data_IF_710244535216
#
_entry.id   IF_710244535216
#
_cell.length_a   1.000
_cell.length_b   1.000
_cell.length_c   1.000
_cell.angle_alpha   90.00
_cell.angle_beta   90.00
_cell.angle_gamma   90.00
#
_symmetry.space_group_name_H-M   'P 1'
#
loop_
_entity.id
_entity.type
_entity.pdbx_description
1 polymer ?
#
# COMPACT_ATOMS: atom_id res chain seq x y z
N UNK A 1 -0.59 6.31 -6.86
CA UNK A 1 -0.89 6.22 -5.31
C UNK A 1 0.03 4.82 -4.89
N UNK A 2 1.35 5.22 -3.98
CA UNK A 2 1.58 3.97 -2.89
C UNK A 2 0.14 3.14 -2.35
N UNK A 3 0.12 1.73 -2.53
CA UNK A 3 -0.61 0.62 -1.89
C UNK A 3 -0.15 1.55 -0.08
N UNK A 4 -0.72 2.46 0.45
CA UNK A 4 -0.96 2.66 1.91
C UNK A 4 -0.88 1.46 2.54
N UNK A 5 0.43 0.80 2.87
CA UNK A 5 0.70 -0.28 3.76
C UNK A 5 -0.32 0.05 4.73
N UNK A 6 -0.96 -0.86 5.47
CA UNK A 6 -1.86 -1.55 6.65
C UNK A 6 -0.55 -0.69 7.90
N UNK A 7 -0.67 0.82 8.28
CA UNK A 7 0.39 1.39 9.83
C UNK A 7 0.63 0.13 10.77
N UNK A 8 -0.24 -1.25 10.51
CA UNK A 8 0.28 -2.49 10.78
C UNK A 8 0.93 -3.45 10.39
N UNK A 9 0.97 -3.56 9.00
CA UNK A 9 1.87 -4.52 8.71
C UNK A 9 3.22 -4.51 8.57
N UNK A 10 3.56 -6.08 8.90
CA UNK A 10 4.93 -6.37 8.82
C UNK A 10 5.72 -6.87 7.29
N UNK A 11 4.82 -7.35 6.45
CA UNK A 11 4.94 -7.55 5.57
C UNK A 11 4.32 -6.76 4.17
N UNK A 12 5.59 -6.18 3.65
CA UNK A 12 4.59 -5.26 2.57
C UNK A 12 5.35 -5.88 0.83
N UNK A 13 4.68 -5.96 -0.19
CA UNK A 13 5.07 -6.52 -1.52
C UNK A 13 4.21 -5.27 -2.42
N UNK A 14 4.92 -5.10 -3.75
CA UNK A 14 4.29 -4.41 -4.91
C UNK A 14 4.49 -5.34 -6.02
N UNK A 15 2.71 -5.94 -5.92
CA UNK A 15 2.84 -6.61 -7.21
C UNK A 15 2.87 -5.91 -8.45
N UNK A 16 4.07 -6.37 -9.86
CA UNK A 16 4.43 -6.03 -11.41
C UNK A 16 3.74 -7.42 -12.35
N UNK A 17 3.31 -6.74 -13.52
CA UNK A 17 3.46 -8.37 -14.22
C UNK A 17 4.40 -7.42 -15.29
N UNK A 18 5.03 -8.44 -15.71
CA UNK A 18 6.22 -8.39 -16.90
C UNK A 18 7.22 -7.39 -16.30
N UNK A 19 7.69 -7.19 -15.07
CA UNK A 19 8.18 -6.34 -14.50
C UNK A 19 7.73 -4.80 -14.72
N UNK A 20 7.12 -4.34 -15.50
CA UNK A 20 6.55 -3.08 -15.28
C UNK A 20 5.46 -2.57 -15.30
N UNK A 21 4.40 -3.70 -15.40
CA UNK A 21 2.70 -3.15 -15.25
C UNK A 21 2.50 -3.23 -13.59
N UNK A 22 2.18 -1.90 -12.94
CA UNK A 22 2.02 -1.59 -11.66
C UNK A 22 0.39 -1.72 -11.60
N UNK A 23 0.15 -1.56 -10.16
CA UNK A 23 -1.02 -1.16 -9.80
C UNK A 23 -1.72 -0.10 -10.15
N UNK A 24 -0.55 0.69 -10.75
CA UNK A 24 -1.13 2.05 -10.70
C UNK A 24 -1.92 2.11 -12.65
N UNK A 25 -1.03 1.39 -13.13
CA UNK A 25 -1.37 1.11 -14.72
C UNK A 25 -2.82 0.58 -15.06
N UNK A 26 -2.80 -0.19 -14.24
CA UNK A 26 -4.28 -0.99 -13.69
C UNK A 26 -5.69 -0.51 -13.46
N UNK A 27 -4.87 0.88 -12.57
CA UNK A 27 -5.75 1.69 -11.80
C UNK A 27 -6.33 2.78 -12.69
N UNK A 28 -5.29 2.63 -14.11
CA UNK A 28 -5.79 3.72 -15.02
C UNK A 28 -6.54 3.15 -15.92
N UNK A 29 -6.40 2.10 -16.51
CA UNK A 29 -7.18 1.00 -17.05
C UNK A 29 -8.69 0.73 -16.76
N UNK A 30 -8.71 0.61 -15.39
CA UNK A 30 -10.21 0.69 -14.45
C UNK A 30 -10.80 1.93 -14.58
N UNK A 31 -10.08 3.22 -14.56
CA UNK A 31 -10.87 4.40 -14.68
C UNK A 31 -11.34 4.73 -16.41
N UNK A 32 -10.60 4.17 -16.96
CA UNK A 32 -10.93 4.50 -18.55
C UNK A 32 -12.05 4.01 -18.77
N UNK A 33 -12.66 2.47 -18.00
CA UNK A 33 -13.29 1.50 -18.17
C UNK A 33 -14.66 2.24 -17.65
N UNK A 34 -14.42 2.83 -16.55
CA UNK A 34 -15.41 3.47 -16.19
C UNK A 34 -15.89 5.17 -16.61
N UNK A 35 -14.81 5.65 -16.94
CA UNK A 35 -15.10 6.79 -17.40
C UNK A 35 -15.15 7.41 -18.55
N UNK A 36 -15.02 5.90 -19.75
CA UNK A 36 -14.91 6.40 -21.34
C UNK A 36 -14.12 7.88 -21.70
N UNK A 37 -12.60 7.92 -20.85
CA UNK A 37 -12.13 9.52 -21.16
C UNK A 37 -10.73 9.35 -20.49
N UNK A 38 -9.74 8.89 -21.21
CA UNK A 38 -8.46 9.05 -20.48
C UNK A 38 -7.96 10.46 -19.81
N UNK A 39 -8.61 11.60 -20.24
CA UNK A 39 -8.07 12.68 -19.51
C UNK A 39 -8.86 12.50 -17.57
N UNK A 40 -10.40 12.11 -17.61
CA UNK A 40 -10.58 11.79 -16.26
C UNK A 40 -10.22 10.79 -16.01
N UNK A 41 -9.51 9.09 -16.28
CA UNK A 41 -9.21 8.48 -15.70
C UNK A 41 -7.28 8.92 -15.61
N UNK A 42 -6.64 9.39 -15.94
CA UNK A 42 -5.46 9.76 -15.55
C UNK A 42 -5.54 10.80 -14.25
N UNK A 43 -6.66 11.81 -13.80
CA UNK A 43 -6.68 12.39 -12.74
C UNK A 43 -7.35 11.35 -11.42
N UNK A 44 -8.15 10.09 -11.63
CA UNK A 44 -8.86 9.20 -10.68
C UNK A 44 -7.76 7.92 -10.21
N UNK A 45 -6.22 7.60 -11.22
CA UNK A 45 -5.03 7.40 -11.02
C UNK A 45 -4.43 8.32 -10.56
N UNK A 46 -4.32 9.34 -10.32
CA UNK A 46 -3.39 10.12 -9.73
C UNK A 46 -2.17 10.58 -10.48
N UNK A 47 -2.39 10.51 -12.42
CA UNK A 47 -1.10 10.17 -12.86
C UNK A 47 -1.33 11.64 -13.92
N UNK A 48 -0.50 12.13 -14.42
CA UNK A 48 -0.77 13.81 -15.59
C UNK A 48 -1.24 12.70 -16.75
N UNK A 49 -2.03 13.63 -17.49
CA UNK A 49 -2.36 13.28 -18.84
C UNK A 49 -1.56 12.38 -19.73
N UNK A 50 -0.12 13.47 -19.82
CA UNK A 50 1.14 12.70 -20.50
C UNK A 50 1.84 11.27 -20.03
N UNK A 51 1.82 11.39 -18.25
CA UNK A 51 1.74 9.96 -18.10
C UNK A 51 1.22 8.71 -18.26
N UNK A 52 -0.12 9.03 -18.05
CA UNK A 52 -1.46 7.86 -18.73
C UNK A 52 -0.87 7.51 -20.19
N UNK A 53 -0.71 8.44 -21.34
CA UNK A 53 -0.40 8.24 -22.22
C UNK A 53 0.88 7.55 -23.06
N UNK A 54 2.21 8.27 -22.10
CA UNK A 54 3.18 6.78 -21.96
C UNK A 54 2.88 5.85 -21.48
N UNK A 55 2.17 5.67 -20.48
CA UNK A 55 2.07 4.18 -20.05
C UNK A 55 0.91 3.35 -20.98
N UNK A 56 -0.15 4.12 -21.65
CA UNK A 56 -1.02 2.99 -22.47
C UNK A 56 0.12 2.63 -23.48
N UNK A 57 0.79 3.50 -24.51
CA UNK A 57 1.98 4.19 -25.56
C UNK A 57 2.71 2.39 -25.00
N UNK A 58 3.37 2.45 -23.50
CA UNK A 58 4.45 1.42 -23.54
C UNK A 58 4.05 0.34 -23.33
N UNK A 59 2.60 -0.04 -22.98
CA UNK A 59 2.19 -1.28 -22.75
C UNK A 59 1.97 -1.99 -24.31
N UNK A 60 0.96 -0.61 -25.11
CA UNK A 60 0.02 -1.40 -26.20
C UNK A 60 1.41 -1.64 -27.28
N UNK A 61 2.65 -0.74 -27.09
CA UNK A 61 4.05 -0.92 -28.36
C UNK A 61 4.26 -2.70 -28.20
N UNK A 62 4.13 -3.41 -27.19
CA UNK A 62 4.24 -5.17 -26.39
C UNK A 62 2.74 -5.84 -26.89
N UNK A 63 1.66 -5.01 -26.67
CA UNK A 63 0.58 -5.88 -26.93
C UNK A 63 0.41 -5.97 -28.52
N UNK A 64 0.02 -7.53 -29.13
CA UNK A 64 -0.52 -7.84 -29.91
C UNK A 64 -1.76 -6.68 -30.12
N UNK A 65 -2.69 -5.91 -30.04
CA UNK A 65 -3.47 -5.77 -30.01
C UNK A 65 -3.48 -4.44 -29.61
N UNK A 66 -4.10 -3.18 -29.41
CA UNK A 66 -4.78 -2.17 -28.76
C UNK A 66 -5.21 -2.77 -26.80
N UNK A 67 -4.88 -1.42 -26.58
CA UNK A 67 -5.71 -1.83 -24.77
C UNK A 67 -6.88 -0.73 -24.69
N UNK A 68 -6.62 0.15 -25.84
CA UNK A 68 -7.76 1.35 -25.67
C UNK A 68 -7.91 1.88 -27.02
N UNK A 69 -9.41 1.47 -27.38
CA UNK A 69 -9.84 2.36 -29.12
C UNK A 69 -10.55 3.49 -28.48
N UNK A 70 -10.36 4.45 -29.63
CA UNK A 70 -10.68 5.09 -29.38
C UNK A 70 -11.96 5.70 -30.63
N UNK A 71 -13.82 5.99 -29.73
CA UNK A 71 -14.11 6.20 -30.65
C UNK A 71 -14.05 7.81 -31.32
N UNK A 72 -14.22 7.93 -32.63
CA UNK A 72 -13.92 8.95 -33.19
C UNK A 72 -15.36 9.59 -33.75
N UNK A 73 -15.32 10.90 -33.17
CA UNK A 73 -16.44 11.68 -33.36
C UNK A 73 -16.99 13.09 -32.45
N UNK A 74 -16.45 14.38 -33.31
CA UNK A 74 -16.86 15.43 -32.99
C UNK A 74 -16.69 16.50 -31.56
N UNK A 75 -17.37 17.38 -31.94
CA UNK A 75 -17.08 18.43 -30.96
C UNK A 75 -16.80 18.51 -29.49
N UNK A 76 -17.25 17.34 -28.96
CA UNK A 76 -17.48 17.04 -27.55
C UNK A 76 -15.95 15.68 -27.21
N UNK A 77 -15.16 15.94 -27.97
CA UNK A 77 -14.24 14.79 -27.54
C UNK A 77 -14.11 13.04 -27.78
N UNK A 78 -13.43 12.72 -28.43
CA UNK A 78 -13.03 11.06 -29.05
C UNK A 78 -13.53 10.46 -27.34
N UNK A 79 -14.38 9.13 -27.08
CA UNK A 79 -14.61 8.21 -26.66
C UNK A 79 -13.65 7.27 -26.02
N UNK A 80 -12.97 7.06 -25.14
CA UNK A 80 -12.02 6.04 -24.58
C UNK A 80 -12.53 4.82 -24.00
N UNK A 81 -12.49 3.76 -24.86
CA UNK A 81 -13.43 2.57 -24.53
C UNK A 81 -12.00 1.54 -24.21
N UNK A 82 -12.28 0.51 -23.31
CA UNK A 82 -11.36 -0.70 -23.20
C UNK A 82 -11.51 -2.05 -24.27
N UNK A 83 -10.48 -2.44 -25.10
CA UNK A 83 -10.44 -3.38 -25.54
C UNK A 83 -10.80 -5.12 -24.92
N UNK A 84 -11.12 -5.77 -25.60
CA UNK A 84 -11.28 -6.85 -24.99
C UNK A 84 -10.33 -7.64 -24.68
N UNK A 85 -9.02 -7.64 -25.16
CA UNK A 85 -7.12 -7.56 -24.75
C UNK A 85 -7.28 -6.82 -23.57
N UNK A 86 -7.56 -5.68 -23.41
CA UNK A 86 -7.42 -4.92 -22.04
C UNK A 86 -8.33 -5.17 -20.89
N UNK A 87 -9.62 -6.26 -21.01
CA UNK A 87 -10.68 -6.46 -19.91
C UNK A 87 -10.34 -8.02 -19.73
N UNK A 88 -9.39 -8.56 -20.66
CA UNK A 88 -9.24 -10.01 -20.24
C UNK A 88 -7.65 -9.79 -19.50
N UNK A 89 -6.56 -8.37 -20.01
CA UNK A 89 -5.53 -8.17 -18.85
C UNK A 89 -5.55 -7.77 -17.72
N UNK A 90 -6.88 -6.77 -17.14
CA UNK A 90 -7.75 -6.65 -15.88
C UNK A 90 -8.17 -7.57 -15.12
N UNK A 91 -8.91 -8.39 -15.48
CA UNK A 91 -8.84 -9.58 -14.93
C UNK A 91 -7.98 -10.85 -14.62
N UNK A 92 -7.23 -10.93 -15.24
CA UNK A 92 -5.71 -11.28 -15.17
C UNK A 92 -5.38 -10.85 -13.77
N UNK A 93 -5.42 -9.47 -13.83
CA UNK A 93 -4.11 -8.74 -12.42
C UNK A 93 -5.50 -9.05 -11.10
N UNK A 94 -6.76 -8.56 -11.93
CA UNK A 94 -7.22 -9.01 -10.08
C UNK A 94 -7.15 -10.14 -9.39
N UNK A 95 -7.35 -11.30 -10.15
CA UNK A 95 -7.05 -12.40 -9.85
C UNK A 95 -5.57 -12.59 -8.87
N UNK A 96 -4.97 -12.21 -9.60
CA UNK A 96 -3.44 -12.00 -9.21
C UNK A 96 -2.98 -11.24 -8.31
N UNK A 97 -3.82 -10.11 -8.46
CA UNK A 97 -3.59 -9.08 -6.92
C UNK A 97 -4.39 -9.24 -5.93
N UNK A 98 -5.46 -10.28 -6.19
CA UNK A 98 -5.80 -10.82 -4.96
C UNK A 98 -5.15 -11.60 -4.31
N UNK A 99 -4.79 -13.03 -5.09
CA UNK A 99 -4.36 -13.52 -4.17
C UNK A 99 -2.28 -13.26 -3.75
N UNK A 100 -2.18 -12.01 -4.23
CA UNK A 100 -0.98 -11.74 -3.74
C UNK A 100 -1.11 -10.89 -2.52
N UNK A 101 -2.35 -10.16 -2.14
CA UNK A 101 -2.98 -9.35 -0.78
C UNK A 101 -3.33 -11.20 -0.25
N UNK A 102 -3.76 -11.88 -0.41
CA UNK A 102 -3.83 -12.84 0.30
C UNK A 102 -2.98 -13.85 0.45
N UNK A 103 -1.91 -13.51 -0.02
CA UNK A 103 -0.15 -14.01 0.95
C UNK A 103 -0.03 -13.32 1.41
N UNK A 104 0.39 -12.10 1.55
CA UNK A 104 1.01 -10.91 2.42
C UNK A 104 0.32 -11.06 3.42
N UNK A 105 -1.35 -11.07 3.69
CA UNK A 105 -2.13 -11.03 4.79
C UNK A 105 -1.48 -12.24 5.66
N UNK A 106 -1.26 -13.73 4.88
CA UNK A 106 -0.89 -14.52 5.45
C UNK A 106 0.43 -15.19 6.10
N UNK A 107 1.34 -14.12 5.27
CA UNK A 107 2.69 -14.14 6.12
C UNK A 107 3.00 -12.80 7.54
N UNK A 108 2.07 -12.08 7.59
CA UNK A 108 1.81 -11.19 8.72
C UNK A 108 1.05 -11.73 9.31
N UNK A 109 -0.33 -12.78 9.38
CA UNK A 109 -0.67 -13.47 10.37
C UNK A 109 0.57 -15.10 11.01
N UNK A 110 1.43 -15.57 10.29
CA UNK A 110 2.70 -16.20 10.60
C UNK A 110 3.80 -15.94 11.22
N UNK A 111 3.77 -14.21 10.47
CA UNK A 111 4.98 -13.75 11.67
C UNK A 111 4.18 -13.42 13.24
N UNK A 112 3.41 -12.73 13.20
CA UNK A 112 2.14 -13.06 14.43
C UNK A 112 2.23 -14.36 15.42
N UNK A 113 2.43 -15.12 14.66
CA UNK A 113 2.40 -16.53 15.57
C UNK A 113 4.17 -16.59 16.61
N UNK A 114 4.75 -16.02 16.30
CA UNK A 114 6.02 -15.95 16.56
C UNK A 114 6.70 -14.84 17.49
N UNK A 115 6.06 -15.02 18.55
CA UNK A 115 5.91 -13.33 19.48
C UNK A 115 7.30 -12.49 19.92
N UNK A 116 8.49 -13.19 20.52
CA UNK A 116 9.48 -12.67 20.12
C UNK A 116 9.99 -11.65 18.76
N UNK A 117 9.90 -12.69 17.53
CA UNK A 117 10.42 -11.78 16.09
C UNK A 117 9.42 -10.67 15.72
N UNK A 118 7.90 -11.11 16.27
CA UNK A 118 7.05 -9.95 16.03
C UNK A 118 7.07 -8.48 16.66
N UNK A 119 7.75 -8.71 18.34
CA UNK A 119 7.79 -7.16 18.92
C UNK A 119 8.87 -7.03 18.41
N UNK A 120 10.00 -7.74 17.63
CA UNK A 120 10.91 -6.94 16.94
C UNK A 120 10.86 -5.86 16.07
N UNK A 121 10.37 -6.64 14.68
CA UNK A 121 9.64 -6.50 13.42
C UNK A 121 9.53 -4.87 13.55
N UNK A 122 8.28 -5.19 15.01
CA UNK A 122 7.45 -3.91 15.33
C UNK A 122 8.63 -2.37 15.60
N UNK A 123 9.19 -2.89 16.23
CA UNK A 123 9.90 -2.04 17.11
C UNK A 123 10.95 -1.34 15.80
N UNK A 124 11.06 -1.75 15.01
CA UNK A 124 12.16 -1.67 14.14
C UNK A 124 11.37 -0.90 12.47
N UNK A 125 9.94 -1.80 12.16
CA UNK A 125 9.22 -0.91 11.15
C UNK A 125 8.84 0.63 11.90
N UNK A 126 8.58 0.69 13.54
CA UNK A 126 8.54 2.79 13.92
C UNK A 126 9.72 3.59 13.17
N UNK A 127 9.02 4.25 12.13
CA UNK A 127 9.53 5.73 11.97
C UNK A 127 9.26 6.70 13.05
N UNK A 128 10.50 6.86 13.60
CA UNK A 128 10.73 8.13 14.37
C UNK A 128 11.58 8.80 14.04
N UNK A 129 11.45 10.52 14.50
CA UNK A 129 12.80 11.22 14.61
C UNK A 129 13.33 11.17 15.81
N UNK A 130 12.69 10.65 16.94
CA UNK A 130 13.41 10.45 18.44
C UNK A 130 14.84 9.43 18.11
N UNK A 131 16.09 10.00 17.66
CA UNK A 131 17.38 9.04 17.95
C UNK A 131 17.96 8.10 18.83
N UNK A 132 17.00 8.13 20.04
CA UNK A 132 17.08 7.42 21.13
C UNK A 132 16.33 6.22 21.25
N UNK A 133 16.50 5.22 21.40
CA UNK A 133 15.03 4.17 21.23
C UNK A 133 16.20 2.92 22.28
N UNK A 134 15.42 2.83 23.35
CA UNK A 134 15.56 1.70 24.30
C UNK A 134 14.62 0.87 23.98
N UNK A 135 15.36 -0.19 23.97
CA UNK A 135 14.25 -1.98 24.18
C UNK A 135 14.72 -2.11 25.81
N UNK A 136 13.24 -2.75 26.16
CA UNK A 136 13.32 -3.06 27.75
C UNK A 136 12.13 -3.57 28.14
N UNK A 137 11.80 -3.87 28.88
CA UNK A 137 10.33 -4.67 29.58
C UNK A 137 9.85 -3.40 30.82
N UNK A 138 8.94 -3.28 30.74
CA UNK A 138 7.45 -2.70 32.02
C UNK A 138 8.26 -3.29 33.19
N UNK A 139 8.68 -2.80 33.90
CA UNK A 139 9.02 -3.07 35.27
C UNK A 139 7.72 -2.74 36.51
N UNK A 140 7.08 -1.65 36.09
CA UNK A 140 6.56 -1.35 37.10
C UNK A 140 5.59 -0.49 36.37
N UNK A 141 3.82 -0.18 37.09
CA UNK A 141 2.90 1.06 36.06
C UNK A 141 2.26 1.00 37.51
N UNK A 142 2.15 2.45 37.31
CA UNK A 142 1.16 3.32 38.41
C UNK A 142 0.21 4.42 37.56
N UNK A 143 -1.01 3.53 38.15
CA UNK A 143 -2.00 4.02 37.17
C UNK A 143 -2.57 5.13 37.95
N UNK A 144 -2.65 7.00 37.12
CA UNK A 144 -3.59 7.73 37.99
C UNK A 144 -4.81 8.04 37.17
N UNK A 145 -5.77 8.76 37.61
CA UNK A 145 -7.34 9.19 37.02
C UNK A 145 -6.64 10.33 36.07
N UNK A 146 -6.02 10.85 35.38
CA UNK A 146 -5.49 11.46 34.27
C UNK A 146 -4.48 10.38 33.52
N UNK A 147 -3.06 10.35 34.16
CA UNK A 147 -1.83 9.88 34.06
C UNK A 147 -1.53 8.96 34.58
N UNK A 148 -0.45 8.06 33.96
CA UNK A 148 0.15 6.80 34.25
C UNK A 148 1.57 7.05 34.11
N UNK A 149 2.06 6.47 35.02
CA UNK A 149 3.89 6.47 35.55
C UNK A 149 4.30 4.89 34.96
N UNK A 150 5.06 4.59 34.01
CA UNK A 150 5.21 3.41 33.80
C UNK A 150 6.93 3.26 33.87
N UNK A 151 7.76 2.68 34.43
CA UNK A 151 9.22 1.91 34.53
C UNK A 151 9.31 0.88 33.30
N UNK A 152 10.59 1.34 32.74
CA UNK A 152 11.09 0.26 32.00
C UNK A 152 12.36 -0.13 32.25
N UNK A 153 13.08 -1.45 32.47
CA UNK A 153 13.89 -2.00 32.52
C UNK A 153 14.68 -1.92 31.55
N UNK A 154 15.88 -1.48 31.26
CA UNK A 154 16.96 -2.07 30.32
C UNK A 154 17.61 -2.96 30.35
N UNK A 155 17.88 -4.18 29.40
CA UNK A 155 19.54 -5.08 29.23
C UNK A 155 20.45 -4.55 30.26
N UNK A 156 20.77 -3.29 30.17
CA UNK A 156 21.94 -2.94 30.67
C UNK A 156 21.76 -2.42 31.89
N UNK A 157 20.45 -2.74 33.20
CA UNK A 157 20.12 -2.72 34.41
C UNK A 157 19.96 -1.09 34.95
N UNK A 158 19.91 -0.33 33.64
CA UNK A 158 19.55 0.83 33.89
C UNK A 158 17.52 1.43 33.68
N UNK A 159 17.05 2.25 34.24
CA UNK A 159 15.75 2.28 34.15
C UNK A 159 15.58 3.36 33.40
N UNK A 160 14.17 3.46 33.01
CA UNK A 160 13.69 5.09 31.92
C UNK A 160 12.23 4.65 32.99
N UNK A 161 11.94 5.83 33.45
CA UNK A 161 10.87 5.79 33.79
C UNK A 161 10.10 7.03 32.99
N UNK A 162 8.18 6.99 32.16
CA UNK A 162 8.10 8.04 31.24
C UNK A 162 6.40 8.05 31.90
N UNK A 163 6.34 9.13 31.71
CA UNK A 163 4.46 9.20 32.36
C UNK A 163 3.58 9.75 30.56
N UNK A 164 2.82 8.52 30.60
CA UNK A 164 1.85 8.63 29.68
C UNK A 164 0.58 8.84 29.90
N UNK A 165 -0.61 9.12 29.29
CA UNK A 165 -1.72 9.24 29.85
C UNK A 165 -2.83 7.96 30.24
N UNK A 166 -3.56 8.19 31.35
CA UNK A 166 -4.27 6.94 31.69
C UNK A 166 -4.56 6.00 30.67
N UNK A 167 -5.51 6.97 29.78
CA UNK A 167 -6.25 5.94 28.29
C UNK A 167 -5.17 5.14 27.59
N UNK A 168 -3.73 5.79 27.43
CA UNK A 168 -2.74 5.12 26.73
C UNK A 168 -2.95 3.81 27.33
N UNK A 169 -2.31 4.11 28.60
CA UNK A 169 -1.56 2.42 29.44
C UNK A 169 -2.52 1.39 30.01
N UNK A 170 -3.72 1.49 29.18
CA UNK A 170 -4.94 0.73 29.02
C UNK A 170 -5.09 -0.27 27.97
#
# INVERSE_FOLDING_TARGET
MKASADPGSLVGGELRLAGRLDARFFALLEAIGATGSITRAARTAGLSYKGAWLLLESAGNLAAAPLVASASGGAGGGRSELTDAARALLEAWRTVHAEHRAFLLAQDARLATLPALHGLLRRMSMKTSARNQFAGSVSALTLGPVSAEVTIALAGGGEITATMTSAAAR
#
